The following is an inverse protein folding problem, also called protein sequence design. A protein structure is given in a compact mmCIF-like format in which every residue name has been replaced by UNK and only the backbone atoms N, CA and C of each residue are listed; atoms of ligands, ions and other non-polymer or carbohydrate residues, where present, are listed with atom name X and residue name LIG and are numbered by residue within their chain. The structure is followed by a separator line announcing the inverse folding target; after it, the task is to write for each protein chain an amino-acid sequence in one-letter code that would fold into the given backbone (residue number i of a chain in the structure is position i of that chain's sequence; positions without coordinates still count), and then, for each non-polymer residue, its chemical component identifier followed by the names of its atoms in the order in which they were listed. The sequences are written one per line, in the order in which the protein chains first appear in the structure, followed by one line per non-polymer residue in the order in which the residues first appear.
data_IF_939721949402
#
_entry.id   IF_939721949402
#
_cell.length_a   1.000
_cell.length_b   1.000
_cell.length_c   1.000
_cell.angle_alpha   90.00
_cell.angle_beta   90.00
_cell.angle_gamma   90.00
#
_symmetry.space_group_name_H-M   'P 1'
#
loop_
_entity.id
_entity.type
_entity.pdbx_description
1 polymer ?
#
# COMPACT_ATOMS: atom_id res chain seq x y z
N UNK A 1 -5.24 24.01 1.22
CA UNK A 1 -5.74 23.79 2.46
C UNK A 1 -5.93 25.42 2.68
N UNK A 2 -6.63 25.79 3.99
CA UNK A 2 -6.34 27.03 4.63
C UNK A 2 -5.55 27.35 5.43
N UNK A 3 -5.49 28.72 5.44
CA UNK A 3 -4.24 28.99 6.35
C UNK A 3 -2.67 28.51 6.48
N UNK A 4 -2.24 28.09 5.12
CA UNK A 4 -1.07 26.91 4.96
C UNK A 4 0.07 28.44 5.35
N UNK A 5 0.35 29.55 5.60
CA UNK A 5 1.30 30.18 6.25
C UNK A 5 1.45 30.29 7.39
N UNK A 6 0.44 30.32 8.42
CA UNK A 6 0.57 30.42 9.64
C UNK A 6 0.87 28.58 10.06
N UNK A 7 0.27 27.98 9.85
CA UNK A 7 0.67 26.35 9.63
C UNK A 7 2.00 26.24 9.36
N UNK A 8 2.64 26.89 8.33
CA UNK A 8 4.26 26.86 7.66
C UNK A 8 5.07 27.10 8.74
N UNK A 9 4.38 28.53 9.51
CA UNK A 9 5.11 29.22 10.52
C UNK A 9 4.95 28.27 11.77
N UNK A 10 3.83 28.17 12.37
CA UNK A 10 3.81 26.34 13.30
C UNK A 10 4.66 25.34 13.08
N UNK A 11 4.78 24.94 11.82
CA UNK A 11 5.57 23.93 11.65
C UNK A 11 7.31 23.93 11.86
N UNK A 12 7.24 25.25 11.33
CA UNK A 12 8.82 25.57 11.88
C UNK A 12 9.12 26.07 13.15
N UNK A 13 8.10 26.60 13.71
CA UNK A 13 8.44 26.47 15.82
C UNK A 13 8.00 24.95 16.29
N UNK A 14 6.92 24.05 15.83
CA UNK A 14 7.30 22.81 16.61
C UNK A 14 8.19 21.60 16.42
N UNK A 15 9.04 22.04 15.06
CA UNK A 15 10.34 21.67 14.34
C UNK A 15 11.24 21.85 15.38
N UNK A 16 11.86 23.12 15.44
CA UNK A 16 12.93 23.41 16.18
C UNK A 16 12.49 23.39 17.91
N UNK A 17 11.63 23.13 18.14
CA UNK A 17 10.97 22.93 19.27
C UNK A 17 11.41 21.32 19.76
N UNK A 18 10.99 20.40 18.83
CA UNK A 18 10.88 18.62 18.97
C UNK A 18 12.79 18.44 18.69
N UNK A 19 13.35 19.67 17.71
CA UNK A 19 14.93 18.82 17.68
C UNK A 19 15.82 19.52 18.68
N UNK A 20 14.93 20.37 19.55
CA UNK A 20 15.47 20.74 20.79
C UNK A 20 15.22 19.85 21.97
N UNK A 21 14.05 19.62 21.91
CA UNK A 21 13.96 18.64 23.57
C UNK A 21 14.13 16.91 23.43
N UNK A 22 13.73 16.23 21.99
CA UNK A 22 14.16 15.11 21.94
C UNK A 22 15.00 15.23 21.81
N UNK A 23 16.19 16.22 20.83
CA UNK A 23 17.76 15.83 20.14
C UNK A 23 17.86 15.23 18.88
N UNK A 24 18.85 13.91 18.81
CA UNK A 24 19.03 13.10 17.92
C UNK A 24 18.82 11.72 18.13
N UNK A 25 17.47 11.67 17.41
CA UNK A 25 16.99 10.53 17.00
C UNK A 25 17.34 9.48 16.42
N UNK A 26 17.12 8.30 16.21
CA UNK A 26 17.49 7.10 15.19
C UNK A 26 16.80 7.23 14.19
N UNK A 27 17.09 7.60 13.02
CA UNK A 27 16.42 7.51 11.63
C UNK A 27 15.21 6.35 11.31
N UNK A 28 14.53 6.06 10.83
CA UNK A 28 13.83 5.09 10.82
C UNK A 28 14.90 3.90 9.40
N UNK A 29 14.58 3.30 9.52
CA UNK A 29 15.30 2.24 8.94
C UNK A 29 15.02 1.94 7.17
N UNK A 30 15.90 2.37 6.62
CA UNK A 30 15.38 2.49 4.91
C UNK A 30 15.60 0.77 4.54
N UNK A 31 14.46 0.03 3.65
CA UNK A 31 14.67 -0.58 3.33
C UNK A 31 14.50 -1.08 1.92
N UNK A 32 13.68 -2.37 1.33
CA UNK A 32 13.40 -2.28 -0.05
C UNK A 32 12.08 -2.38 0.10
N UNK A 33 11.88 -1.74 -0.95
CA UNK A 33 9.88 -0.56 -0.90
C UNK A 33 8.81 -2.21 -0.91
N UNK A 34 9.10 -3.55 -0.75
CA UNK A 34 8.10 -4.16 -0.66
C UNK A 34 7.80 -4.31 0.64
N UNK A 35 9.37 -4.69 1.28
CA UNK A 35 9.22 -4.47 3.10
C UNK A 35 8.53 -3.52 3.62
N UNK A 36 8.67 -2.02 2.53
CA UNK A 36 8.27 -0.95 3.39
C UNK A 36 6.63 -0.62 2.99
N UNK A 37 6.77 -2.03 1.76
CA UNK A 37 4.78 -1.44 1.57
C UNK A 37 4.37 -2.31 2.35
N UNK A 38 4.66 -3.50 3.49
CA UNK A 38 4.06 -4.40 4.07
C UNK A 38 4.03 -3.90 5.61
N UNK A 39 5.25 -2.97 5.74
CA UNK A 39 5.57 -1.88 6.95
C UNK A 39 4.44 -1.02 7.24
N UNK A 40 4.54 -0.27 6.19
CA UNK A 40 3.04 0.66 6.18
C UNK A 40 1.85 0.25 6.30
N UNK A 41 1.06 -0.70 5.26
CA UNK A 41 -0.07 -1.03 5.59
C UNK A 41 -0.16 -1.59 7.19
N UNK A 42 0.91 -1.79 8.05
CA UNK A 42 0.60 -2.42 9.58
C UNK A 42 0.91 -1.74 10.67
N UNK A 43 1.80 -0.26 10.00
CA UNK A 43 1.79 0.57 11.11
C UNK A 43 0.94 1.94 11.30
N UNK A 44 0.17 1.89 10.36
CA UNK A 44 -0.93 2.99 10.32
C UNK A 44 -1.69 3.34 11.09
N UNK A 45 -1.83 2.21 11.94
CA UNK A 45 -2.43 2.72 13.51
C UNK A 45 -1.93 1.86 14.39
N UNK A 46 -0.65 1.47 14.27
CA UNK A 46 0.12 0.33 15.56
C UNK A 46 1.35 1.13 15.29
N UNK A 47 2.05 0.94 16.86
CA UNK A 47 3.76 1.12 16.86
C UNK A 47 4.10 0.65 16.29
N UNK A 48 5.12 0.99 15.44
CA UNK A 48 5.97 0.50 14.65
C UNK A 48 7.05 -0.71 14.91
N UNK A 49 7.16 -1.38 16.01
CA UNK A 49 7.30 -2.46 16.66
C UNK A 49 6.80 -3.62 16.31
N UNK A 50 5.14 -3.57 16.41
CA UNK A 50 4.51 -4.42 15.94
C UNK A 50 4.23 -4.38 14.53
N UNK A 51 4.50 -3.74 14.05
CA UNK A 51 4.51 -3.95 12.39
C UNK A 51 5.58 -4.91 11.73
N UNK A 52 6.90 -4.30 12.88
CA UNK A 52 8.25 -5.63 12.33
C UNK A 52 7.53 -7.14 12.81
N UNK A 53 7.52 -6.83 14.17
CA UNK A 53 6.91 -8.12 14.39
C UNK A 53 6.00 -8.92 13.41
N UNK A 54 4.88 -8.64 12.98
CA UNK A 54 4.02 -8.65 11.89
C UNK A 54 4.75 -9.22 10.41
N UNK A 55 5.94 -8.19 9.96
CA UNK A 55 6.68 -8.79 9.18
C UNK A 55 7.60 -10.10 9.57
N UNK A 56 8.03 -10.35 10.80
CA UNK A 56 9.05 -11.21 10.93
C UNK A 56 7.89 -12.47 10.61
N UNK A 57 6.58 -12.21 11.08
CA UNK A 57 6.24 -13.56 11.27
C UNK A 57 5.94 -13.91 9.98
N UNK A 58 5.62 -13.15 9.48
CA UNK A 58 5.18 -13.44 7.77
C UNK A 58 6.60 -13.86 7.02
N UNK A 59 7.75 -13.03 7.29
CA UNK A 59 8.95 -13.84 6.80
C UNK A 59 9.37 -15.37 7.04
N UNK A 60 9.11 -16.01 8.27
CA UNK A 60 8.99 -17.04 8.64
C UNK A 60 7.99 -18.04 8.08
N UNK A 61 7.28 -17.45 7.56
CA UNK A 61 6.10 -18.92 6.69
C UNK A 61 6.47 -18.83 5.08
N UNK A 62 7.19 -18.17 4.72
CA UNK A 62 7.38 -17.74 3.01
C UNK A 62 8.89 -17.79 2.46
N UNK A 63 9.29 -18.51 1.59
CA UNK A 63 10.68 -17.88 1.20
C UNK A 63 10.49 -17.01 0.49
N UNK A 64 9.82 -16.21 -0.28
CA UNK A 64 9.93 -14.46 -0.78
C UNK A 64 8.22 -14.43 -1.16
N UNK A 65 8.28 -13.05 -0.90
CA UNK A 65 6.97 -12.12 -0.94
C UNK A 65 6.14 -12.50 -2.49
N UNK A 66 6.75 -13.45 -3.21
CA UNK A 66 5.91 -14.26 -4.02
C UNK A 66 4.69 -15.09 -3.76
N UNK A 67 4.69 -16.06 -2.81
CA UNK A 67 4.25 -16.99 -1.87
C UNK A 67 3.46 -16.33 -0.65
N UNK A 68 3.76 -15.05 -0.17
CA UNK A 68 3.00 -14.24 0.18
C UNK A 68 1.74 -13.43 0.00
N UNK A 69 1.57 -13.67 -1.41
CA UNK A 69 0.41 -12.98 -2.34
C UNK A 69 -0.41 -13.65 -2.61
N UNK A 70 -0.20 -15.41 -2.40
CA UNK A 70 -0.99 -16.31 -2.55
C UNK A 70 -1.99 -16.72 -1.12
N UNK A 71 -1.18 -16.87 -0.28
CA UNK A 71 -2.09 -17.04 1.17
C UNK A 71 -3.46 -15.91 1.26
N UNK A 72 -4.22 -17.12 1.91
CA UNK A 72 -5.58 -16.29 1.87
C UNK A 72 -5.40 -15.34 3.37
N UNK A 73 -6.15 -13.85 2.81
CA UNK A 73 -6.12 -12.81 3.86
C UNK A 73 -6.36 -13.94 4.83
N UNK A 74 -7.55 -14.29 5.27
CA UNK A 74 -7.74 -14.83 6.43
C UNK A 74 -6.71 -15.51 7.36
N UNK A 75 -6.23 -16.58 6.63
CA UNK A 75 -5.21 -17.22 6.84
C UNK A 75 -3.65 -16.21 7.71
N UNK A 76 -3.52 -14.92 6.74
CA UNK A 76 -2.43 -14.07 7.48
C UNK A 76 -2.93 -13.26 8.81
N UNK A 77 -4.50 -12.99 8.71
CA UNK A 77 -4.77 -12.37 9.58
C UNK A 77 -5.12 -13.29 11.11
N UNK A 78 -5.09 -14.71 10.56
CA UNK A 78 -5.10 -15.48 11.89
C UNK A 78 -3.83 -15.54 12.68
N UNK A 79 -2.95 -15.46 11.73
CA UNK A 79 -1.42 -15.40 12.47
C UNK A 79 -1.03 -14.15 13.21
N UNK A 80 -1.24 -13.26 12.41
CA UNK A 80 -1.52 -11.94 13.39
C UNK A 80 -1.87 -11.73 15.26
N UNK A 81 -3.37 -12.66 15.15
CA UNK A 81 -4.34 -12.52 15.99
C UNK A 81 -4.91 -11.58 16.05
N UNK A 82 -5.99 -11.57 16.71
CA UNK A 82 -7.53 -10.76 17.25
C UNK A 82 -6.87 -9.15 17.43
N UNK A 83 -5.72 -8.84 18.38
CA UNK A 83 -5.55 -8.25 18.68
C UNK A 83 -5.23 -7.02 17.88
N UNK A 84 -4.81 -7.16 16.46
CA UNK A 84 -4.18 -6.21 15.51
C UNK A 84 -5.64 -5.76 15.47
N UNK A 85 -5.41 -4.21 15.05
CA UNK A 85 -6.68 -3.35 14.98
C UNK A 85 -6.81 -3.64 13.21
N UNK A 86 -8.22 -3.64 13.26
CA UNK A 86 -8.29 -4.21 11.53
C UNK A 86 -7.38 -5.13 10.81
N UNK A 87 -6.94 -6.07 11.44
CA UNK A 87 -5.92 -7.38 11.00
C UNK A 87 -6.50 -7.76 9.43
N UNK A 88 -7.49 -8.05 9.36
CA UNK A 88 -8.48 -8.74 7.85
C UNK A 88 -8.19 -7.58 7.24
N UNK A 89 -8.20 -6.28 7.29
CA UNK A 89 -9.12 -5.24 6.31
C UNK A 89 -7.63 -4.85 5.67
N UNK A 90 -6.44 -5.21 6.93
CA UNK A 90 -5.22 -5.10 6.83
C UNK A 90 -4.49 -5.64 5.41
N UNK A 91 -4.78 -7.09 5.56
CA UNK A 91 -4.38 -8.36 5.00
C UNK A 91 -5.26 -8.60 3.55
N UNK A 92 -6.09 -8.26 3.80
CA UNK A 92 -6.92 -8.03 2.04
C UNK A 92 -6.35 -6.97 1.30
N UNK A 93 -6.27 -5.60 2.29
CA UNK A 93 -4.92 -4.51 1.34
C UNK A 93 -3.64 -5.08 0.94
N UNK A 94 -3.29 -5.58 1.69
CA UNK A 94 -1.42 -6.13 1.24
C UNK A 94 -1.86 -7.53 0.32
N UNK A 95 -2.93 -8.22 0.15
CA UNK A 95 -3.08 -8.92 -0.69
C UNK A 95 -3.24 -8.60 -2.28
N UNK A 96 -4.10 -7.46 -2.11
CA UNK A 96 -4.57 -6.67 -3.28
C UNK A 96 -3.56 -6.16 -3.61
N UNK A 97 -2.55 -5.45 -3.26
CA UNK A 97 -1.48 -4.77 -3.59
C UNK A 97 -0.52 -5.50 -4.06
N UNK A 98 0.36 -6.56 -3.25
CA UNK A 98 1.33 -7.65 -3.93
C UNK A 98 0.38 -8.20 -5.69
N UNK A 99 -0.66 -8.42 -5.13
CA UNK A 99 -1.17 -8.91 -6.75
C UNK A 99 -1.52 -8.05 -7.85
N UNK A 100 -1.42 -6.75 -7.40
CA UNK A 100 -1.64 -5.85 -8.80
C UNK A 100 0.17 -5.55 -9.07
N UNK A 101 0.75 -5.57 -8.16
CA UNK A 101 2.35 -5.31 -8.18
C UNK A 101 3.08 -6.36 -9.29
N UNK A 102 2.39 -7.66 -8.90
CA UNK A 102 3.00 -8.99 -9.45
C UNK A 102 2.35 -8.91 -10.79
N UNK A 103 0.51 -8.05 -11.09
CA UNK A 103 0.36 -8.39 -12.47
C UNK A 103 0.38 -6.95 -13.85
N UNK A 104 1.53 -6.43 -12.81
CA UNK A 104 2.16 -5.70 -13.52
C UNK A 104 3.70 -5.49 -13.98
N UNK A 105 4.40 -6.33 -13.12
CA UNK A 105 5.89 -6.31 -13.03
C UNK A 105 6.05 -7.99 -13.26
N UNK A 106 5.35 -9.08 -13.41
CA UNK A 106 5.48 -10.02 -12.53
C UNK A 106 6.61 -10.73 -12.27
N UNK A 107 6.78 -10.23 -11.24
CA UNK A 107 7.36 -10.31 -9.72
C UNK A 107 6.72 -9.52 -8.82
N UNK A 108 6.75 -9.90 -7.50
CA UNK A 108 6.78 -9.03 -6.36
C UNK A 108 7.78 -7.86 -6.15
N UNK A 109 8.26 -7.38 -6.94
CA UNK A 109 9.78 -6.05 -7.08
C UNK A 109 9.04 -5.20 -7.25
N UNK A 110 9.83 -3.59 -6.27
CA UNK A 110 9.57 -2.62 -7.05
C UNK A 110 10.35 -1.72 -7.36
N UNK A 111 11.56 -2.65 -8.27
CA UNK A 111 13.25 -1.85 -8.23
C UNK A 111 13.39 -0.60 -8.97
N UNK A 112 11.97 -1.11 -10.37
CA UNK A 112 11.88 -0.25 -11.53
C UNK A 112 11.63 1.10 -10.92
N UNK A 113 11.11 1.17 -9.78
CA UNK A 113 10.50 2.72 -9.40
C UNK A 113 11.81 3.86 -8.88
N UNK A 114 12.57 3.11 -8.62
CA UNK A 114 14.39 3.88 -8.47
C UNK A 114 14.39 4.32 -9.64
N UNK A 115 14.24 3.72 -10.59
CA UNK A 115 14.91 4.38 -11.83
C UNK A 115 13.49 5.53 -12.42
N UNK A 116 12.71 5.70 -11.76
CA UNK A 116 11.45 6.32 -12.42
C UNK A 116 11.42 7.85 -11.49
N UNK A 117 10.79 8.98 -12.48
CA UNK A 117 11.07 10.33 -11.73
C UNK A 117 9.89 10.38 -10.84
N UNK A 118 10.34 10.97 -9.84
CA UNK A 118 9.03 11.24 -8.52
C UNK A 118 7.96 11.34 -8.94
N UNK A 119 7.19 11.92 -10.12
CA UNK A 119 5.38 12.57 -10.19
C UNK A 119 5.33 10.50 -11.41
N UNK A 120 5.44 10.18 -12.07
CA UNK A 120 5.62 8.75 -12.23
C UNK A 120 5.38 8.20 -11.05
N UNK A 121 6.44 7.82 -10.21
CA UNK A 121 6.33 6.75 -9.31
C UNK A 121 5.47 6.77 -8.15
N UNK A 122 5.01 8.72 -7.97
CA UNK A 122 3.62 8.63 -7.44
C UNK A 122 1.97 7.92 -8.33
N UNK A 123 2.04 7.72 -10.21
CA UNK A 123 1.23 8.11 -10.21
C UNK A 123 1.12 5.86 -10.70
N UNK A 124 2.25 5.95 -10.41
CA UNK A 124 2.03 4.30 -10.11
C UNK A 124 1.57 3.69 -9.16
N UNK A 125 2.07 4.55 -8.09
CA UNK A 125 2.22 3.94 -6.45
C UNK A 125 0.59 4.27 -5.96
N UNK A 126 -0.34 5.21 -6.93
CA UNK A 126 -1.79 5.90 -6.54
C UNK A 126 -2.90 4.38 -7.82
N UNK A 127 -1.98 3.36 -8.41
CA UNK A 127 -3.00 2.72 -9.55
C UNK A 127 -2.67 1.31 -8.36
N UNK A 128 -1.80 1.54 -7.52
CA UNK A 128 -2.00 0.03 -6.77
C UNK A 128 -3.06 -0.05 -6.08
N UNK A 129 -4.02 -0.91 -5.70
CA UNK A 129 -5.64 -0.96 -4.84
C UNK A 129 -4.62 -1.61 -3.57
N UNK A 130 -5.22 -1.04 -2.33
CA UNK A 130 -5.03 -1.57 -1.29
C UNK A 130 -3.78 -0.62 -0.31
N UNK A 131 -3.45 0.35 -1.62
CA UNK A 131 -2.11 1.35 -0.73
C UNK A 131 -3.06 3.04 -0.19
N UNK A 132 -2.89 2.77 0.83
CA UNK A 132 -3.44 3.90 1.06
C UNK A 132 -2.48 5.38 1.28
N UNK A 133 -2.70 6.89 1.24
CA UNK A 133 -1.72 7.98 0.84
C UNK A 133 -0.68 7.59 1.96
N UNK A 134 -0.81 7.21 3.26
CA UNK A 134 0.41 7.10 4.06
C UNK A 134 1.13 6.14 3.79
N UNK A 135 0.91 4.66 3.33
CA UNK A 135 1.61 3.69 2.67
C UNK A 135 2.72 3.94 1.43
N UNK A 136 1.87 4.94 0.42
CA UNK A 136 2.08 5.43 -0.37
C UNK A 136 3.56 6.36 -0.13
N UNK A 137 3.50 7.16 0.94
CA UNK A 137 4.55 7.96 0.83
C UNK A 137 5.66 7.37 1.66
N UNK A 138 5.37 6.33 2.41
CA UNK A 138 6.15 5.34 3.42
C UNK A 138 7.46 4.43 2.26
N UNK A 139 6.91 4.23 1.30
CA UNK A 139 7.23 3.54 0.12
C UNK A 139 8.02 4.46 -0.36
N UNK A 140 8.13 5.57 -0.73
CA UNK A 140 8.66 7.18 -1.39
C UNK A 140 9.66 6.76 -0.57
N UNK A 141 9.53 7.40 0.92
CA UNK A 141 10.70 7.96 1.43
C UNK A 141 11.32 6.68 2.22
N UNK A 142 10.85 6.12 2.54
CA UNK A 142 11.71 5.04 3.35
C UNK A 142 12.31 3.81 2.69
N UNK A 143 11.33 3.32 1.17
CA UNK A 143 11.95 2.37 0.37
C UNK A 143 12.80 2.56 -0.88
N UNK A 144 12.31 3.99 -1.37
CA UNK A 144 13.15 4.36 -2.54
C UNK A 144 13.94 5.67 -2.55
N UNK A 145 14.28 6.03 -1.37
CA UNK A 145 14.85 7.37 -0.58
C UNK A 145 13.94 8.61 -1.63
N UNK A 146 13.22 8.81 -2.21
CA UNK A 146 12.79 9.80 -2.57
C UNK A 146 12.03 11.23 -1.88
N UNK A 147 12.19 12.30 -1.99
CA UNK A 147 11.47 12.66 -0.93
C UNK A 147 9.60 12.79 -0.90
N UNK A 148 8.96 12.32 0.47
CA UNK A 148 7.82 12.19 0.98
C UNK A 148 7.81 12.38 2.41
N UNK A 149 6.22 12.87 2.90
CA UNK A 149 6.00 13.06 4.29
C UNK A 149 5.28 11.89 4.68
N UNK A 150 5.53 10.35 5.27
CA UNK A 150 4.38 9.62 5.20
C UNK A 150 4.10 10.36 6.96
N UNK A 151 2.20 10.01 7.18
CA UNK A 151 1.88 10.53 8.24
C UNK A 151 1.26 9.60 8.80
N UNK A 152 1.39 8.55 9.81
CA UNK A 152 0.72 8.08 10.19
C UNK A 152 -0.58 8.30 11.32
N UNK A 153 -1.94 7.54 11.70
CA UNK A 153 -3.08 8.02 12.66
C UNK A 153 -2.30 8.89 13.26
N UNK A 154 -1.32 8.58 14.58
CA UNK A 154 -0.70 9.36 15.30
C UNK A 154 -0.20 10.45 14.92
N UNK A 155 0.61 10.86 14.08
CA UNK A 155 1.18 11.64 13.75
C UNK A 155 0.23 12.78 12.46
N UNK A 156 -1.04 12.23 12.14
CA UNK A 156 -1.39 12.83 11.73
C UNK A 156 -2.94 13.70 12.35
N UNK A 157 -2.89 13.08 13.70
CA UNK A 157 -3.47 13.23 15.09
C UNK A 157 -2.71 14.95 15.74
N UNK A 158 -1.27 14.65 15.92
CA UNK A 158 -0.42 15.41 16.26
C UNK A 158 -0.08 16.39 15.44
N UNK A 159 -0.21 16.43 13.66
CA UNK A 159 -0.17 17.23 12.89
C UNK A 159 -1.22 18.48 13.09
N UNK A 160 -2.61 18.05 13.67
CA UNK A 160 -3.72 18.75 13.69
C UNK A 160 -3.57 19.29 15.09
N UNK A 161 -3.72 18.25 16.01
CA UNK A 161 -3.43 19.07 17.52
C UNK A 161 -2.51 20.41 17.76
N UNK A 162 -1.23 20.54 16.89
CA UNK A 162 -0.21 21.68 16.82
C UNK A 162 -0.72 22.34 16.13
N UNK A 163 -1.60 22.53 14.61
CA UNK A 163 -1.91 23.11 13.66
C UNK A 163 -0.78 23.52 12.57
N UNK A 164 -0.20 22.55 12.70
CA UNK A 164 0.98 22.49 11.72
C UNK A 164 0.28 21.88 10.08
N UNK A 165 -0.78 21.37 10.12
CA UNK A 165 -2.06 21.33 8.89
C UNK A 165 -3.32 21.71 9.40
N UNK A 166 -3.77 22.34 8.12
CA UNK A 166 -5.04 22.37 8.54
C UNK A 166 -6.38 21.53 9.08
N UNK A 167 -6.95 21.47 10.33
CA UNK A 167 -7.26 20.21 10.58
C UNK A 167 -8.75 20.08 10.05
N UNK A 168 -9.21 20.86 8.79
CA UNK A 168 -10.18 20.17 7.96
C UNK A 168 -9.60 19.89 6.68
N UNK A 169 -8.36 19.68 6.24
CA UNK A 169 -7.14 18.75 5.35
C UNK A 169 -7.89 17.43 5.29
N UNK A 170 -7.97 16.25 4.43
CA UNK A 170 -7.88 15.37 4.07
C UNK A 170 -6.39 14.93 4.67
N UNK A 171 -5.78 13.73 4.84
CA UNK A 171 -4.17 12.78 4.81
C UNK A 171 -3.39 13.18 3.36
N UNK A 172 -4.05 13.25 2.31
CA UNK A 172 -2.49 13.54 0.98
C UNK A 172 -2.35 14.68 1.01
N UNK A 173 -3.81 15.78 1.51
CA UNK A 173 -3.27 17.01 0.91
C UNK A 173 -2.58 17.62 2.50
N UNK A 174 -2.53 17.29 3.46
CA UNK A 174 -1.60 16.95 4.16
C UNK A 174 -0.24 16.84 4.55
N UNK A 175 -0.04 15.64 3.81
CA UNK A 175 0.81 15.24 3.27
C UNK A 175 1.89 15.97 2.02
N UNK A 176 1.19 16.22 1.41
CA UNK A 176 1.64 17.15 0.30
C UNK A 176 2.01 18.94 1.06
N UNK A 177 1.30 18.92 1.53
CA UNK A 177 1.49 20.68 1.98
C UNK A 177 3.26 20.52 2.93
N UNK A 178 3.11 19.02 3.90
CA UNK A 178 4.47 19.02 4.72
C UNK A 178 5.16 18.80 3.73
N UNK A 179 5.16 17.98 2.64
CA UNK A 179 6.21 17.51 1.69
C UNK A 179 7.04 19.02 1.10
N UNK A 180 5.77 20.01 0.57
CA UNK A 180 6.34 21.12 0.33
C UNK A 180 6.97 21.81 1.43
N UNK A 181 6.36 21.93 2.59
CA UNK A 181 7.34 22.80 3.54
C UNK A 181 8.50 22.23 4.77
N UNK A 182 8.91 21.15 3.78
CA UNK A 182 9.93 20.18 4.64
C UNK A 182 11.19 20.30 3.60
N UNK A 183 12.05 20.42 3.92
CA UNK A 183 13.69 19.87 2.75
C UNK A 183 13.49 18.50 2.73
N UNK A 184 14.03 18.45 1.59
CA UNK A 184 14.75 16.86 1.06
C UNK A 184 15.60 16.31 2.43
N UNK A 185 16.26 17.46 3.00
CA UNK A 185 17.54 16.70 3.88
C UNK A 185 16.66 16.81 5.55
N UNK A 186 15.37 17.55 5.61
CA UNK A 186 15.01 17.31 6.77
C UNK A 186 14.33 16.24 6.88
N UNK A 187 13.46 15.56 5.64
CA UNK A 187 12.48 14.64 6.20
C UNK A 187 12.21 13.71 6.78
N UNK A 188 13.52 12.65 6.84
CA UNK A 188 13.93 11.85 7.65
C UNK A 188 13.67 12.19 9.32
N UNK A 189 14.37 13.48 9.62
CA UNK A 189 14.67 13.49 10.53
C UNK A 189 13.15 14.37 10.96
N UNK A 190 12.37 15.02 10.36
CA UNK A 190 10.88 15.12 10.81
C UNK A 190 10.29 14.01 11.35
N UNK A 191 10.31 13.52 10.19
CA UNK A 191 9.35 11.88 10.54
C UNK A 191 10.06 10.87 11.72
N UNK A 192 11.31 10.87 12.38
CA UNK A 192 11.89 10.03 13.17
C UNK A 192 11.36 11.06 14.77
N UNK A 193 11.42 12.36 15.23
CA UNK A 193 10.97 13.32 15.24
C UNK A 193 9.01 13.50 15.81
N UNK A 194 8.63 13.42 14.97
CA UNK A 194 6.99 13.60 14.74
C UNK A 194 6.49 12.39 14.99
N UNK A 195 7.08 10.81 14.41
CA UNK A 195 6.53 10.45 14.91
C UNK A 195 6.69 9.84 16.36
N UNK A 196 7.96 9.51 17.19
CA UNK A 196 8.07 9.59 18.87
C UNK A 196 7.13 10.41 19.57
N UNK A 197 6.91 11.77 19.43
CA UNK A 197 6.27 12.94 20.05
C UNK A 197 4.83 12.28 19.92
N UNK A 198 4.12 12.03 18.63
CA UNK A 198 2.95 11.85 18.20
C UNK A 198 2.42 10.36 19.05
N UNK A 199 3.35 9.49 18.64
CA UNK A 199 3.05 7.79 19.48
C UNK A 199 3.28 8.07 20.99
N UNK A 200 3.75 8.97 21.60
CA UNK A 200 3.47 9.69 23.39
C UNK A 200 2.49 10.39 23.44
N UNK A 201 1.63 10.87 22.72
CA UNK A 201 0.85 11.67 23.07
C UNK A 201 -0.91 11.40 22.52
N UNK A 202 -0.80 11.01 21.68
CA UNK A 202 -1.59 10.10 21.01
C UNK A 202 -1.91 8.77 20.55
N UNK A 203 -1.00 7.61 21.06
CA UNK A 203 -0.67 6.48 21.08
C UNK A 203 -1.98 5.33 21.89
N UNK A 204 -2.06 6.14 23.22
CA UNK A 204 -3.64 5.58 23.72
C UNK A 204 -5.30 6.40 22.82
N UNK A 205 -5.06 7.10 22.25
CA UNK A 205 -6.33 7.86 21.47
C UNK A 205 -5.97 7.08 20.07
N UNK A 206 -5.08 6.38 19.50
CA UNK A 206 -4.94 5.40 18.28
C UNK A 206 -5.90 4.22 19.04
N UNK A 207 -5.47 3.77 19.81
CA UNK A 207 -6.01 2.14 20.30
C UNK A 207 -6.88 2.43 20.53
N UNK A 208 -7.85 3.60 21.26
CA UNK A 208 -8.61 3.89 21.49
C UNK A 208 -9.91 4.32 20.48
N UNK A 209 -9.33 4.11 19.21
CA UNK A 209 -10.27 5.32 17.79
C UNK A 209 -10.86 6.38 18.09
N UNK A 210 -10.12 7.18 18.75
CA UNK A 210 -10.55 8.56 19.05
C UNK A 210 -9.91 9.63 18.25
N UNK A 211 -8.81 8.81 17.22
CA UNK A 211 -8.24 10.18 16.30
C UNK A 211 -8.86 9.51 14.89
N UNK A 212 -8.53 10.42 14.21
CA UNK A 212 -9.15 10.15 12.58
C UNK A 212 -8.57 9.09 12.26
N UNK A 213 -9.19 8.32 11.85
CA UNK A 213 -8.75 6.72 10.95
C UNK A 213 -8.14 6.61 9.75
N UNK A 214 -7.05 6.16 9.48
CA UNK A 214 -6.76 5.87 7.50
C UNK A 214 -7.40 4.91 7.29
N UNK A 215 -8.68 4.97 6.11
CA UNK A 215 -9.18 4.59 6.22
C UNK A 215 -8.52 3.51 4.65
N UNK A 216 -8.69 1.74 4.71
CA UNK A 216 -8.55 1.18 3.30
C UNK A 216 -8.63 1.97 2.54
N UNK A 217 -8.33 1.89 1.04
CA UNK A 217 -8.77 1.73 -0.40
C UNK A 217 -9.74 0.95 -0.83
N UNK A 218 -10.62 0.81 -0.62
CA UNK A 218 -11.75 -0.01 -1.83
C UNK A 218 -11.24 -0.30 -3.06
N UNK A 219 -10.99 -1.77 -3.44
CA UNK A 219 -10.70 -1.58 -4.85
C UNK A 219 -11.97 -1.23 -5.64
N UNK A 220 -11.19 -0.33 -6.93
CA UNK A 220 -11.89 0.27 -8.18
C UNK A 220 -12.60 -0.88 -8.92
N UNK A 221 -13.95 -0.28 -9.71
CA UNK A 221 -14.89 -1.53 -10.30
C UNK A 221 -14.46 -2.29 -10.94
N UNK A 222 -13.14 -1.74 -11.68
CA UNK A 222 -12.51 -2.91 -12.45
C UNK A 222 -11.55 -3.73 -11.61
N UNK A 223 -10.79 -3.67 -11.16
CA UNK A 223 -9.80 -4.34 -10.01
C UNK A 223 -11.01 -5.43 -9.20
N UNK A 224 -12.44 -4.99 -8.64
CA UNK A 224 -13.17 -5.67 -8.58
C UNK A 224 -13.86 -6.93 -9.38
N UNK A 225 -14.18 -6.52 -10.74
CA UNK A 225 -14.08 -7.50 -11.62
C UNK A 225 -13.25 -8.16 -11.99
N UNK A 226 -11.90 -8.03 -12.16
CA UNK A 226 -10.73 -8.92 -12.05
C UNK A 226 -10.49 -9.88 -11.12
N UNK A 227 -10.80 -9.46 -9.77
CA UNK A 227 -10.73 -9.95 -8.30
C UNK A 227 -12.10 -11.27 -8.32
N UNK A 228 -12.95 -11.02 -9.28
CA UNK A 228 -14.00 -11.83 -9.34
C UNK A 228 -13.90 -12.80 -10.17
N UNK A 229 -13.05 -12.53 -10.96
CA UNK A 229 -12.60 -13.41 -12.36
C UNK A 229 -11.60 -14.69 -11.90
N UNK A 230 -10.64 -14.44 -10.91
CA UNK A 230 -9.73 -14.94 -10.18
C UNK A 230 -9.96 -15.71 -8.72
N UNK A 231 -11.50 -15.40 -8.29
CA UNK A 231 -12.19 -15.48 -7.29
C UNK A 231 -12.99 -16.89 -7.74
N UNK A 232 -13.47 -17.31 -8.85
CA UNK A 232 -14.20 -18.00 -9.61
C UNK A 232 -13.78 -19.84 -8.70
N UNK A 233 -15.05 -19.77 -7.40
CA UNK A 233 -14.85 -21.42 -6.98
C UNK A 233 -15.13 -22.12 -8.13
N UNK A 234 -14.03 -22.84 -7.73
CA UNK A 234 -13.87 -24.55 -8.52
C UNK A 234 -15.06 -25.06 -8.46
N UNK A 235 -16.00 -25.05 -9.69
CA UNK A 235 -17.92 -25.36 -9.63
C UNK A 235 -17.30 -26.95 -9.12
N UNK A 236 -17.78 -27.81 -8.27
CA UNK A 236 -18.22 -28.87 -7.28
C UNK A 236 -17.21 -29.72 -6.02
N UNK A 237 -18.50 -29.02 -5.31
CA UNK A 237 -18.56 -29.55 -4.18
C UNK A 237 -20.18 -29.31 -3.48
N UNK A 238 -21.15 -30.47 -3.46
CA UNK A 238 -21.91 -30.43 -2.91
C UNK A 238 -21.99 -30.36 -1.40
N UNK A 239 -22.17 -29.35 -0.59
CA UNK A 239 -22.28 -29.55 0.61
C UNK A 239 -23.94 -29.55 1.22
N UNK A 240 -24.44 -31.04 1.23
CA UNK A 240 -25.71 -31.17 1.46
C UNK A 240 -25.65 -30.84 3.14
N UNK A 241 -26.81 -30.20 3.14
CA UNK A 241 -27.52 -29.47 4.13
C UNK A 241 -27.15 -30.49 5.63
N UNK A 242 -26.34 -29.42 6.53
CA UNK A 242 -26.38 -30.18 7.90
C UNK A 242 -27.62 -29.87 8.77
N UNK A 243 -28.87 -31.24 8.22
CA UNK A 243 -30.11 -31.01 9.14
C UNK A 243 -29.38 -31.26 10.76
N UNK A 244 -30.39 -30.88 11.84
CA UNK A 244 -29.92 -31.21 13.17
C UNK A 244 -30.16 -32.47 13.53
N UNK A 245 -29.29 -32.92 14.24
CA UNK A 245 -28.82 -33.94 14.84
C UNK A 245 -29.64 -33.82 16.31
N UNK A 246 -30.77 -33.85 16.88
CA UNK A 246 -31.55 -34.02 17.93
C UNK A 246 -31.81 -35.78 18.26
N UNK A 247 -31.10 -36.06 19.12
CA UNK A 247 -30.96 -37.53 19.65
C UNK A 247 -32.31 -37.95 20.62
N UNK A 248 -33.12 -38.34 20.41
CA UNK A 248 -34.08 -39.24 21.59
C UNK A 248 -34.73 -40.49 21.21
N UNK A 249 -34.77 -41.43 21.22
CA UNK A 249 -36.18 -42.77 21.27
C UNK A 249 -36.75 -43.14 20.19
N UNK A 250 -35.91 -44.56 19.88
CA UNK A 250 -37.28 -45.74 19.83
C UNK A 250 -38.26 -46.03 19.65
N UNK A 251 -38.32 -47.38 18.89
CA UNK A 251 -39.55 -48.18 18.60
C UNK A 251 -40.23 -48.69 17.51
N UNK A 252 -39.83 -49.66 17.23
CA UNK A 252 -40.46 -50.64 16.11
C UNK A 252 -41.41 -50.06 15.58
N UNK A 253 -41.89 -50.62 14.04
CA UNK A 253 -41.96 -51.66 13.19
C UNK A 253 -42.76 -51.68 12.06
N UNK A 254 -42.87 -52.24 11.13
CA UNK A 254 -43.90 -53.09 9.85
C UNK A 254 -43.87 -52.49 8.56
N UNK A 255 -43.46 -53.70 7.86
CA UNK A 255 -43.66 -54.11 6.28
C UNK A 255 -44.60 -52.91 5.57
N UNK A 256 -44.37 -53.05 4.17
CA UNK A 256 -45.43 -53.44 2.97
C UNK A 256 -45.96 -51.96 2.55
N UNK A 257 -46.35 -52.04 0.92
CA UNK A 257 -45.81 -52.55 -0.21
C UNK A 257 -46.44 -51.34 -1.18
N UNK A 258 -45.84 -51.24 -2.58
CA UNK A 258 -46.16 -51.17 -4.14
C UNK A 258 -47.36 -50.22 -3.92
N UNK A 259 -47.08 -49.28 -4.93
CA UNK A 259 -47.66 -48.89 -6.36
C UNK A 259 -47.67 -48.33 -7.62
N UNK A 260 -47.43 -48.29 -8.60
CA UNK A 260 -47.26 -47.71 -9.72
C UNK A 260 -48.16 -46.12 -10.11
N UNK A 261 -47.42 -45.36 -10.76
CA UNK A 261 -48.20 -44.81 -11.99
C UNK A 261 -47.07 -43.76 -13.14
N UNK A 262 -46.57 -44.02 -13.80
CA UNK A 262 -47.12 -43.20 -15.66
C UNK A 262 -47.41 -42.31 -15.58
N UNK A 263 -46.44 -41.61 -16.84
CA UNK A 263 -46.62 -40.37 -17.44
C UNK A 263 -46.30 -39.16 -17.21
N UNK A 264 -46.01 -38.38 -17.96
CA UNK A 264 -46.20 -37.65 -19.46
C UNK A 264 -44.70 -37.02 -19.85
N UNK A 265 -44.57 -37.27 -21.11
CA UNK A 265 -43.64 -36.89 -22.33
C UNK A 265 -44.08 -35.29 -22.17
N UNK A 266 -42.59 -34.40 -22.50
CA UNK A 266 -42.22 -33.62 -23.96
C UNK A 266 -40.94 -33.11 -23.46
N UNK A 267 -39.97 -33.08 -24.70
CA UNK A 267 -39.25 -32.30 -25.24
C UNK A 267 -39.21 -31.23 -25.25
N UNK A 268 -37.95 -30.49 -24.83
CA UNK A 268 -37.67 -28.91 -26.02
C UNK A 268 -36.01 -28.96 -25.53
N UNK A 269 -35.42 -28.98 -27.03
CA UNK A 269 -34.07 -28.67 -26.76
C UNK A 269 -34.33 -27.21 -27.55
N UNK A 270 -33.12 -26.21 -26.83
CA UNK A 270 -32.65 -25.13 -27.81
C UNK A 270 -31.59 -25.30 -28.68
N UNK A 271 -31.19 -24.57 -29.60
CA UNK A 271 -31.13 -25.04 -30.65
C UNK A 271 -29.26 -24.27 -30.40
N UNK A 272 -28.31 -24.50 -31.13
CA UNK A 272 -26.80 -23.56 -31.68
C UNK A 272 -26.64 -22.93 -32.30
N UNK A 273 -25.95 -21.56 -31.91
CA UNK A 273 -25.62 -20.52 -32.74
C UNK A 273 -24.85 -20.61 -34.08
N UNK A 274 -25.80 -20.03 -34.98
CA UNK A 274 -25.11 -19.27 -36.26
C UNK A 274 -24.08 -18.55 -36.25
N UNK A 275 -23.02 -18.66 -36.87
CA UNK A 275 -22.27 -18.12 -37.11
C UNK A 275 -22.38 -17.26 -38.49
N UNK A 276 -21.80 -15.79 -38.12
CA UNK A 276 -21.37 -14.80 -39.61
C UNK A 276 -20.25 -14.18 -39.66
N UNK A 277 -19.48 -14.77 -40.67
CA UNK A 277 -18.51 -13.86 -40.71
C UNK A 277 -19.04 -12.53 -41.99
N UNK A 278 -18.03 -11.36 -41.08
CA UNK A 278 -17.05 -10.30 -42.68
C UNK A 278 -16.14 -10.13 -42.16
N UNK A 279 -14.99 -10.19 -43.00
CA UNK A 279 -13.67 -9.52 -42.85
C UNK A 279 -13.75 -8.06 -43.53
N UNK A 280 -12.15 -7.44 -43.57
CA UNK A 280 -11.76 -6.64 -43.01
C UNK A 280 -11.38 -5.31 -43.60
N UNK A 281 -11.17 -4.22 -42.63
CA UNK A 281 -10.59 -2.80 -42.72
C UNK A 281 -9.52 -2.20 -42.84
N UNK A 282 -8.54 -2.67 -42.99
CA UNK A 282 -7.11 -1.61 -43.58
C UNK A 282 -6.35 -1.07 -42.23
N UNK A 283 -4.93 -1.44 -41.80
CA UNK A 283 -4.09 -0.58 -41.15
C UNK A 283 -3.36 0.47 -42.29
N UNK A 284 -3.24 0.97 -40.89
CA UNK A 284 -1.78 1.90 -41.20
C UNK A 284 -1.24 2.91 -41.90
N UNK A 285 -1.63 4.35 -41.73
CA UNK A 285 0.09 5.01 -41.49
C UNK A 285 0.22 6.22 -40.58
N UNK A 286 1.40 6.09 -39.60
CA UNK A 286 2.20 7.04 -38.66
C UNK A 286 2.94 7.48 -39.46
N UNK A 287 2.91 9.21 -39.00
CA UNK A 287 3.85 10.02 -39.97
C UNK A 287 4.44 10.54 -38.13
N UNK A 288 6.22 10.07 -37.84
CA UNK A 288 7.07 10.95 -37.13
C UNK A 288 7.38 12.08 -37.54
N UNK A 289 8.17 12.98 -36.85
CA UNK A 289 9.24 14.20 -37.25
C UNK A 289 10.04 13.78 -35.26
N UNK A 290 11.62 13.28 -36.38
CA UNK A 290 12.34 13.60 -35.67
C UNK A 290 13.03 14.90 -35.09
N UNK A 291 13.95 15.29 -33.86
CA UNK A 291 14.64 16.12 -33.26
C UNK A 291 16.21 15.76 -33.29
N UNK A 292 16.47 16.48 -34.49
CA UNK A 292 17.83 17.26 -34.27
C UNK A 292 18.56 16.88 -32.65
N UNK A 293 19.65 16.11 -33.54
CA UNK A 293 20.80 16.55 -32.24
C UNK A 293 21.97 17.15 -32.34
N UNK A 294 22.07 18.07 -31.49
CA UNK A 294 23.52 18.61 -30.63
C UNK A 294 24.21 18.89 -31.48
N UNK A 295 25.30 19.66 -31.83
CA UNK A 295 26.62 20.23 -31.32
C UNK A 295 26.93 21.64 -30.20
N UNK A 296 27.44 21.84 -29.69
CA UNK A 296 28.71 21.43 -29.42
C UNK A 296 29.41 22.76 -28.52
N UNK A 297 28.92 23.16 -27.31
CA UNK A 297 29.41 24.52 -26.91
C UNK A 297 30.21 23.67 -25.27
N UNK A 298 31.86 23.96 -25.62
CA UNK A 298 32.95 23.85 -24.91
C UNK A 298 33.42 25.05 -24.28
N UNK A 299 33.64 25.86 -23.13
CA UNK A 299 34.38 26.69 -22.93
C UNK A 299 35.54 26.28 -21.75
N UNK A 300 36.83 27.13 -22.08
CA UNK A 300 37.68 26.50 -21.83
C UNK A 300 38.21 26.39 -20.42
N UNK A 301 39.01 25.29 -20.18
CA UNK A 301 39.95 25.21 -18.72
C UNK A 301 40.61 26.50 -18.36
N UNK A 302 40.65 27.13 -17.04
CA UNK A 302 41.61 27.80 -16.16
C UNK A 302 43.00 27.31 -15.81
N UNK A 303 43.91 28.17 -16.72
CA UNK A 303 45.56 27.83 -16.40
C UNK A 303 45.54 27.99 -14.52
N UNK A 304 45.99 27.02 -14.26
CA UNK A 304 46.29 27.35 -12.58
C UNK A 304 48.13 27.13 -12.45
N UNK A 305 48.78 28.29 -12.45
CA UNK A 305 50.03 28.08 -12.03
C UNK A 305 50.61 27.53 -11.31
N UNK A 306 51.83 27.42 -10.93
CA UNK A 306 52.37 26.15 -10.14
C UNK A 306 52.93 27.68 -8.92
N UNK A 307 53.33 27.43 -7.51
CA UNK A 307 54.32 28.53 -6.74
C UNK A 307 55.23 27.24 -6.03
N UNK A 308 56.43 27.75 -6.29
CA UNK A 308 57.32 27.15 -5.62
C UNK A 308 58.12 27.23 -4.56
N UNK A 309 58.55 26.18 -4.34
CA UNK A 309 59.32 26.17 -2.51
C UNK A 309 60.13 27.62 -2.36
N UNK A 310 60.15 26.68 -0.62
CA UNK A 310 61.18 27.24 0.19
C UNK A 310 61.35 26.51 1.16
N UNK A 311 61.79 25.59 1.89
CA UNK A 311 63.55 25.79 2.35
C UNK A 311 63.07 27.05 3.44
N UNK A 312 63.65 26.58 4.70
CA UNK A 312 64.90 25.89 5.46
C UNK A 312 64.39 25.92 6.80
N UNK A 313 64.35 24.70 7.93
CA UNK A 313 66.08 24.59 8.99
C UNK A 313 65.58 25.42 9.70
N UNK A 314 65.86 24.54 11.28
CA UNK A 314 65.68 24.69 12.69
C UNK A 314 64.67 25.17 13.14
#
# INVERSE_FOLDING_TARGET
MKGATRCAQRLRQVFRSLRANLGRIARPSVSDPITQLILGVFSRDMPEAKAREALERFREMVVDYNELRVIAPLELAGMLGRDYPDVRIKCEDLSRALNRIFAIEHRVCLDRLADMNKKDVAAYLARVDGLEPYTRARIRLLGLQQHAIPLDEAMWAFARANEIVDAKCDLEEAQLFLERSISADDALDFVALVRRQAWADFGAAVRKREVQRIRSVPPDRTSRNMLAQFSTPAAGDDVDEIGDLDIDAAVEGGEQARDEKSAKLTKRRPAAPRRRDTAPTKAARRATPEPVTKAGGAPPRAKRKPRARGARST
#
